data_IF_109682056430
#
_entry.id   IF_109682056430
#
_cell.length_a   1.000
_cell.length_b   1.000
_cell.length_c   1.000
_cell.angle_alpha   90.00
_cell.angle_beta   90.00
_cell.angle_gamma   90.00
#
_symmetry.space_group_name_H-M   'P 1'
#
loop_
_entity.id
_entity.type
_entity.pdbx_description
1 polymer ?
#
# COMPACT_ATOMS: atom_id res chain seq x y z
N UNK A 1 22.45 -12.48 -3.38
CA UNK A 1 21.04 -12.56 -3.63
C UNK A 1 20.94 -11.86 -5.08
N UNK A 2 20.11 -12.88 -5.69
CA UNK A 2 19.58 -12.55 -7.39
C UNK A 2 18.38 -11.59 -7.14
N UNK A 3 18.43 -10.45 -8.47
CA UNK A 3 18.00 -9.44 -8.93
C UNK A 3 17.88 -8.57 -8.18
N UNK A 4 18.80 -8.32 -7.44
CA UNK A 4 19.01 -6.86 -6.17
C UNK A 4 20.43 -6.27 -6.89
N UNK A 5 20.93 -5.58 -6.95
CA UNK A 5 21.82 -4.54 -7.14
C UNK A 5 22.42 -3.41 -6.22
N UNK A 6 23.70 -3.64 -6.40
CA UNK A 6 24.36 -3.05 -5.27
C UNK A 6 24.90 -1.62 -5.60
N UNK A 7 24.37 -0.90 -4.89
CA UNK A 7 24.69 0.85 -5.06
C UNK A 7 24.59 1.49 -3.92
N UNK A 8 25.76 1.96 -3.18
CA UNK A 8 26.20 2.40 -1.98
C UNK A 8 25.38 3.46 -2.04
N UNK A 9 25.24 4.08 -0.38
CA UNK A 9 24.30 5.36 -0.45
C UNK A 9 23.90 6.10 -1.39
N UNK A 10 22.65 5.01 -2.27
CA UNK A 10 21.97 5.16 -3.10
C UNK A 10 20.96 6.84 -2.33
N UNK A 11 20.59 7.69 -3.32
CA UNK A 11 20.00 8.42 -2.90
C UNK A 11 17.81 7.90 -3.30
N UNK A 12 17.06 8.06 -2.55
CA UNK A 12 15.96 7.16 -1.99
C UNK A 12 14.99 8.46 -2.27
N UNK A 13 14.32 8.86 -3.72
CA UNK A 13 13.25 9.71 -3.44
C UNK A 13 11.71 9.45 -3.59
N UNK A 14 11.79 8.40 -4.08
CA UNK A 14 9.98 7.88 -4.47
C UNK A 14 9.81 6.42 -3.67
N UNK A 15 8.74 6.20 -3.15
CA UNK A 15 8.10 5.27 -2.90
C UNK A 15 6.90 4.44 -4.12
N UNK A 16 6.88 3.50 -4.34
CA UNK A 16 6.26 2.99 -5.63
C UNK A 16 5.31 1.70 -5.96
N UNK A 17 4.11 1.97 -5.97
CA UNK A 17 3.41 0.93 -5.83
C UNK A 17 2.83 0.14 -6.72
N UNK A 18 2.85 -1.36 -6.86
CA UNK A 18 2.97 -2.03 -7.62
C UNK A 18 1.46 -3.15 -7.19
N UNK A 19 1.53 -4.08 -7.99
CA UNK A 19 0.71 -4.87 -7.54
C UNK A 19 1.19 -6.26 -8.42
N UNK A 20 1.05 -7.48 -7.74
CA UNK A 20 1.77 -8.57 -8.26
C UNK A 20 1.19 -9.35 -9.52
N UNK A 21 0.06 -9.19 -9.82
CA UNK A 21 -0.85 -9.67 -11.23
C UNK A 21 -1.04 -11.28 -10.62
N UNK A 22 -1.16 -11.35 -9.49
CA UNK A 22 -0.99 -12.83 -8.49
C UNK A 22 -2.44 -13.04 -8.63
N UNK A 23 -3.28 -14.04 -8.81
CA UNK A 23 -4.36 -14.50 -8.55
C UNK A 23 -5.00 -14.61 -6.78
N UNK A 24 -4.25 -14.54 -5.98
CA UNK A 24 -4.65 -14.67 -4.52
C UNK A 24 -3.68 -13.58 -3.69
N UNK A 25 -4.14 -13.02 -2.55
CA UNK A 25 -3.67 -12.16 -1.75
C UNK A 25 -3.55 -13.06 -0.17
N UNK A 26 -4.06 -14.00 -0.09
CA UNK A 26 -4.28 -14.63 0.81
C UNK A 26 -2.79 -14.78 1.43
N UNK A 27 -2.88 -15.49 3.01
CA UNK A 27 -1.74 -15.41 3.98
C UNK A 27 -0.52 -16.18 3.13
N UNK A 28 0.66 -16.07 3.40
CA UNK A 28 1.56 -16.64 2.94
C UNK A 28 2.58 -16.44 1.17
N UNK A 29 1.31 -16.03 0.32
CA UNK A 29 1.32 -15.16 -0.89
C UNK A 29 2.54 -14.51 -1.06
N UNK A 30 3.17 -13.44 0.19
CA UNK A 30 4.15 -12.41 -0.16
C UNK A 30 5.46 -13.44 -0.10
N UNK A 31 5.49 -13.99 1.03
CA UNK A 31 6.36 -15.40 0.91
C UNK A 31 6.77 -15.80 -0.43
N UNK A 32 5.49 -16.46 -0.91
CA UNK A 32 6.17 -17.39 -2.32
C UNK A 32 6.57 -16.53 -3.34
N UNK A 33 6.03 -15.24 -3.43
CA UNK A 33 6.61 -14.24 -4.16
C UNK A 33 7.88 -13.63 -3.42
N UNK A 34 8.65 -13.28 -2.33
CA UNK A 34 9.46 -13.10 -2.40
C UNK A 34 10.66 -14.76 -2.84
N UNK A 35 10.08 -15.73 -2.52
CA UNK A 35 11.08 -16.62 -3.15
C UNK A 35 11.00 -16.96 -4.53
N UNK A 36 9.94 -16.38 -5.56
CA UNK A 36 10.25 -16.27 -6.42
C UNK A 36 10.98 -15.47 -7.09
N UNK A 37 11.35 -13.94 -6.52
CA UNK A 37 11.94 -12.72 -6.81
C UNK A 37 13.40 -13.72 -6.40
N UNK A 38 13.68 -14.56 -5.31
CA UNK A 38 14.88 -14.99 -5.35
C UNK A 38 15.27 -16.00 -6.40
N UNK A 39 14.99 -16.32 -6.81
CA UNK A 39 15.27 -17.13 -8.44
C UNK A 39 16.14 -16.24 -9.16
N UNK A 40 17.12 -17.39 -9.82
CA UNK A 40 18.40 -16.35 -10.44
C UNK A 40 17.76 -16.09 -12.29
N UNK A 41 16.15 -16.85 -12.58
CA UNK A 41 16.08 -16.47 -13.97
C UNK A 41 14.25 -15.81 -13.92
N UNK A 42 14.32 -15.15 -12.77
CA UNK A 42 13.13 -14.35 -13.04
C UNK A 42 13.18 -12.98 -13.10
N UNK A 43 14.35 -11.94 -12.79
CA UNK A 43 14.89 -10.62 -13.49
C UNK A 43 13.77 -9.87 -13.39
N UNK A 44 13.13 -10.05 -12.20
CA UNK A 44 12.27 -8.89 -11.34
C UNK A 44 12.44 -9.08 -9.64
N UNK A 45 12.16 -8.17 -9.10
CA UNK A 45 12.23 -8.03 -6.97
C UNK A 45 11.17 -6.49 -7.35
N UNK A 46 11.14 -6.57 -5.91
CA UNK A 46 10.80 -5.59 -4.98
C UNK A 46 11.07 -5.66 -3.51
N UNK A 47 11.20 -4.78 -3.59
CA UNK A 47 12.04 -4.38 -2.07
C UNK A 47 11.37 -5.16 -0.45
N UNK A 48 9.60 -4.87 -0.90
CA UNK A 48 8.34 -5.03 -0.09
C UNK A 48 7.36 -5.79 -0.90
N UNK A 49 6.93 -6.78 -0.56
CA UNK A 49 5.98 -7.89 -0.65
C UNK A 49 4.61 -7.52 0.61
N UNK A 50 3.70 -7.51 0.52
CA UNK A 50 2.52 -7.18 1.21
C UNK A 50 0.82 -8.16 0.46
N UNK A 51 0.47 -9.28 1.49
CA UNK A 51 -0.53 -9.96 1.81
C UNK A 51 -1.54 -9.12 2.57
N UNK A 52 -2.82 -10.44 2.57
CA UNK A 52 -3.37 -9.87 3.67
C UNK A 52 -3.22 -10.28 5.43
N UNK A 53 -1.71 -11.05 5.27
CA UNK A 53 -1.90 -11.53 6.94
C UNK A 53 -0.06 -10.75 7.29
N UNK A 54 0.62 -10.42 6.52
CA UNK A 54 2.00 -10.24 6.04
C UNK A 54 2.41 -8.82 5.41
N UNK A 55 3.75 -8.56 5.89
CA UNK A 55 4.72 -7.87 5.13
C UNK A 55 6.04 -8.50 5.03
N UNK A 56 6.24 -8.91 3.60
CA UNK A 56 7.35 -9.71 3.33
C UNK A 56 9.11 -8.54 3.30
N UNK A 57 10.03 -8.03 3.80
CA UNK A 57 11.10 -7.35 3.04
C UNK A 57 12.01 -8.32 2.45
N UNK A 58 11.99 -8.51 1.43
CA UNK A 58 12.86 -8.76 0.39
C UNK A 58 14.35 -8.31 -0.06
N UNK A 59 14.24 -7.16 -0.14
CA UNK A 59 15.59 -6.48 -0.17
C UNK A 59 16.17 -6.16 1.58
N UNK A 60 17.41 -6.56 1.71
CA UNK A 60 17.95 -6.88 3.46
C UNK A 60 18.54 -5.12 3.48
N UNK A 61 18.76 -4.65 2.36
CA UNK A 61 19.81 -3.18 3.11
C UNK A 61 19.40 -2.07 1.58
N UNK A 62 17.96 -1.28 1.32
CA UNK A 62 17.48 -0.65 0.89
C UNK A 62 18.46 0.56 0.92
N UNK A 63 19.14 1.10 2.06
CA UNK A 63 20.06 2.30 1.52
C UNK A 63 21.47 1.88 0.34
N UNK A 64 21.86 0.52 0.52
CA UNK A 64 23.15 0.55 -0.54
C UNK A 64 22.63 -1.13 -1.72
N UNK A 65 21.19 -1.36 -1.45
CA UNK A 65 20.64 -2.03 -3.11
C UNK A 65 19.47 -1.98 -3.53
N UNK A 66 19.28 -2.04 -4.34
CA UNK A 66 17.91 -1.79 -4.85
C UNK A 66 17.75 -2.80 -5.77
N UNK A 67 15.91 -3.23 -5.95
CA UNK A 67 15.54 -4.40 -6.69
C UNK A 67 15.40 -3.45 -8.29
N UNK A 68 14.96 -4.63 -8.71
CA UNK A 68 14.23 -4.66 -10.54
C UNK A 68 12.89 -4.61 -10.37
N UNK A 69 11.75 -3.55 -10.08
CA UNK A 69 11.29 -3.34 -9.72
C UNK A 69 10.36 -2.40 -11.25
N UNK A 70 11.39 -1.21 -11.78
CA UNK A 70 10.25 -0.68 -12.48
C UNK A 70 10.93 -0.48 -14.27
N UNK A 71 11.75 -1.30 -13.96
CA UNK A 71 12.32 -1.52 -15.36
C UNK A 71 12.70 0.14 -16.28
N UNK A 72 13.32 -0.11 -17.36
CA UNK A 72 13.31 1.47 -18.41
C UNK A 72 12.94 1.91 -19.25
N UNK A 73 11.60 1.11 -19.42
CA UNK A 73 10.78 0.82 -20.48
C UNK A 73 9.72 1.68 -20.29
N UNK A 74 9.40 2.85 -21.62
CA UNK A 74 7.86 3.25 -21.68
C UNK A 74 7.02 2.34 -22.62
N UNK A 75 5.91 2.81 -22.30
CA UNK A 75 4.44 2.02 -23.18
C UNK A 75 4.15 2.89 -23.79
N UNK A 76 4.05 3.10 -24.91
CA UNK A 76 3.45 4.12 -25.79
C UNK A 76 1.61 4.66 -25.92
N UNK A 77 1.25 3.72 -25.02
CA UNK A 77 -0.82 4.32 -24.84
C UNK A 77 -0.63 4.03 -23.44
N UNK A 78 -1.38 5.08 -22.44
CA UNK A 78 -0.96 5.47 -21.36
C UNK A 78 -2.78 4.81 -21.34
N UNK A 79 -3.24 3.76 -20.39
CA UNK A 79 -4.23 4.31 -19.32
C UNK A 79 -4.98 5.21 -18.41
N UNK A 80 -4.29 6.18 -18.26
CA UNK A 80 -4.64 7.11 -17.15
C UNK A 80 -3.73 8.56 -17.66
N UNK A 81 -3.92 9.53 -17.51
CA UNK A 81 -3.49 11.14 -17.47
C UNK A 81 -2.13 10.51 -16.70
N UNK A 82 -2.02 10.25 -16.04
CA UNK A 82 -0.91 9.89 -14.96
C UNK A 82 0.16 9.23 -15.40
N UNK A 83 0.10 8.35 -16.80
CA UNK A 83 1.05 7.04 -17.39
C UNK A 83 2.39 8.19 -17.73
N UNK A 84 3.39 7.28 -17.31
CA UNK A 84 4.55 7.84 -18.28
C UNK A 84 4.83 9.42 -17.28
N UNK A 85 4.54 10.32 -16.49
CA UNK A 85 4.65 11.39 -16.20
C UNK A 85 6.36 11.40 -15.65
N UNK A 86 6.73 10.28 -15.14
CA UNK A 86 7.87 10.56 -14.57
C UNK A 86 8.90 9.54 -15.45
N UNK A 87 8.46 9.58 -16.36
CA UNK A 87 9.43 8.50 -16.86
C UNK A 87 10.99 8.80 -16.70
N UNK A 88 12.17 8.24 -16.44
CA UNK A 88 13.47 8.66 -16.45
C UNK A 88 13.46 9.28 -15.20
N UNK A 89 12.61 10.19 -14.30
CA UNK A 89 13.02 10.76 -13.02
C UNK A 89 12.88 9.60 -12.11
N UNK A 90 12.18 8.89 -11.76
CA UNK A 90 12.21 7.64 -11.05
C UNK A 90 12.71 6.49 -11.97
N UNK A 91 13.63 5.76 -11.05
CA UNK A 91 14.23 3.92 -11.59
C UNK A 91 14.64 3.50 -10.21
N UNK A 92 15.12 2.70 -10.52
CA UNK A 92 14.98 1.36 -9.57
C UNK A 92 16.24 2.14 -8.38
N UNK A 93 17.24 2.92 -9.09
CA UNK A 93 18.21 2.92 -7.94
C UNK A 93 17.48 4.42 -7.07
N UNK A 94 16.48 5.10 -7.44
CA UNK A 94 16.20 5.83 -6.41
C UNK A 94 14.90 5.60 -5.69
N UNK A 95 14.15 4.45 -6.08
CA UNK A 95 12.95 4.30 -5.93
C UNK A 95 13.19 2.87 -4.48
N UNK A 96 11.75 2.98 -3.65
CA UNK A 96 11.90 2.00 -2.48
C UNK A 96 10.14 1.12 -3.30
N UNK A 97 10.03 -0.19 -3.47
CA UNK A 97 9.14 -0.28 -4.58
C UNK A 97 8.55 -1.53 -3.23
N UNK A 98 6.93 -1.39 -3.37
CA UNK A 98 5.97 -2.16 -2.89
C UNK A 98 5.22 -2.94 -3.86
N UNK A 99 5.24 -4.09 -3.34
CA UNK A 99 4.38 -5.26 -4.26
C UNK A 99 3.35 -5.53 -3.49
N UNK A 100 1.88 -5.21 -4.05
CA UNK A 100 0.36 -5.47 -2.98
C UNK A 100 0.03 -6.94 -4.16
N UNK A 101 -0.01 -8.15 -3.44
CA UNK A 101 -1.06 -9.30 -3.97
C UNK A 101 -2.17 -9.04 -3.63
N UNK A 102 -2.38 -9.57 -5.05
CA UNK A 102 -3.58 -8.98 -5.77
C UNK A 102 -4.67 -10.14 -5.38
N UNK A 103 -5.75 -9.91 -6.12
CA UNK A 103 -6.69 -11.31 -5.86
C UNK A 103 -7.46 -10.85 -7.48
N UNK A 104 -8.02 -12.46 -7.84
CA UNK A 104 -8.71 -12.58 -9.49
C UNK A 104 -10.14 -13.22 -9.46
N UNK A 105 -10.62 -12.98 -10.09
CA UNK A 105 -11.96 -13.82 -10.31
C UNK A 105 -12.16 -14.91 -10.71
N UNK A 106 -11.06 -14.71 -12.37
CA UNK A 106 -11.25 -16.11 -13.38
C UNK A 106 -9.44 -15.96 -13.26
N UNK A 107 -8.90 -17.09 -12.88
CA UNK A 107 -7.66 -17.06 -12.81
C UNK A 107 -6.92 -18.04 -13.85
N UNK A 108 -8.31 -18.30 -14.74
CA UNK A 108 -7.85 -18.94 -16.24
C UNK A 108 -7.14 -17.82 -17.03
N UNK A 109 -7.42 -16.76 -16.86
CA UNK A 109 -7.20 -15.57 -17.76
C UNK A 109 -6.18 -14.41 -17.02
N UNK A 110 -4.89 -14.16 -17.64
CA UNK A 110 -4.55 -13.53 -17.10
C UNK A 110 -3.53 -11.98 -17.45
N UNK A 111 -4.83 -11.74 -18.37
CA UNK A 111 -4.77 -10.84 -19.23
C UNK A 111 -4.71 -9.36 -18.49
N UNK A 112 -3.31 -8.23 -18.60
CA UNK A 112 -4.00 -7.16 -18.07
C UNK A 112 -4.91 -6.13 -18.00
N UNK A 113 -5.71 -6.22 -19.34
CA UNK A 113 -7.10 -5.83 -19.84
C UNK A 113 -8.26 -6.61 -19.15
N UNK A 114 -7.91 -7.62 -18.41
CA UNK A 114 -9.18 -8.35 -17.41
C UNK A 114 -9.44 -7.51 -16.86
N UNK A 115 -10.91 -7.10 -16.17
CA UNK A 115 -11.34 -6.30 -15.36
C UNK A 115 -11.36 -6.55 -13.83
N UNK A 116 -11.35 -8.10 -13.81
CA UNK A 116 -11.78 -8.62 -12.74
C UNK A 116 -10.21 -8.63 -11.80
N UNK A 117 -9.59 -8.09 -11.83
CA UNK A 117 -8.42 -7.92 -11.18
C UNK A 117 -9.13 -6.85 -9.77
N UNK A 118 -8.45 -7.18 -8.81
CA UNK A 118 -8.64 -6.67 -7.68
C UNK A 118 -7.99 -6.80 -6.51
N UNK A 119 -7.96 -5.65 -5.12
CA UNK A 119 -6.65 -5.66 -4.20
C UNK A 119 -7.76 -5.39 -2.62
N UNK A 120 -7.29 -6.54 -1.87
CA UNK A 120 -8.62 -6.24 -0.53
C UNK A 120 -8.21 -5.19 0.15
N UNK A 121 -9.37 -4.86 0.74
CA UNK A 121 -9.01 -3.95 2.38
C UNK A 121 -7.81 -4.28 2.86
N UNK A 122 -7.38 -5.32 3.24
CA UNK A 122 -7.00 -5.83 4.26
C UNK A 122 -4.80 -5.72 3.45
N UNK A 123 -4.84 -5.91 2.31
CA UNK A 123 -3.69 -5.57 1.92
C UNK A 123 -3.42 -3.85 1.67
N UNK A 124 -4.72 -3.14 1.05
CA UNK A 124 -4.72 -2.07 0.91
C UNK A 124 -4.16 -1.35 2.70
N UNK A 125 -4.71 -1.50 3.28
CA UNK A 125 -4.54 -0.85 4.81
C UNK A 125 -3.29 -1.15 5.39
N UNK A 126 -2.24 -2.59 4.89
CA UNK A 126 -0.99 -3.22 5.53
C UNK A 126 -0.26 -2.58 4.57
N UNK A 127 -0.46 -2.17 3.54
CA UNK A 127 0.65 -1.26 2.21
C UNK A 127 0.28 0.12 2.67
N UNK A 128 -0.34 0.68 3.16
CA UNK A 128 -0.62 2.30 3.85
C UNK A 128 0.04 2.11 5.09
N UNK A 129 -0.06 1.01 5.97
CA UNK A 129 0.56 1.39 7.43
C UNK A 129 2.34 1.15 6.69
N UNK A 130 2.78 0.45 5.88
CA UNK A 130 4.12 0.39 5.75
C UNK A 130 4.60 1.79 4.67
N UNK A 131 3.54 1.90 3.66
CA UNK A 131 4.15 3.13 3.24
C UNK A 131 4.54 4.17 4.28
N UNK A 132 3.67 4.77 5.38
CA UNK A 132 4.16 5.87 6.24
C UNK A 132 4.84 5.49 6.68
N UNK A 133 5.41 4.38 7.36
CA UNK A 133 7.08 4.36 7.76
C UNK A 133 7.91 4.53 7.10
N UNK A 134 7.62 3.98 5.79
CA UNK A 134 9.27 4.00 4.53
C UNK A 134 8.97 5.86 4.46
N UNK A 135 8.11 6.62 4.46
CA UNK A 135 7.96 7.60 4.09
C UNK A 135 8.55 8.69 5.38
N UNK A 136 8.39 8.22 6.43
CA UNK A 136 8.81 8.76 7.53
C UNK A 136 10.57 8.73 7.68
N UNK A 137 10.52 7.19 7.57
CA UNK A 137 11.79 6.63 7.46
C UNK A 137 13.02 6.92 6.48
N UNK A 138 12.78 7.46 5.78
CA UNK A 138 13.63 7.72 4.07
C UNK A 138 13.32 8.95 3.97
N UNK A 139 12.39 10.18 4.74
CA UNK A 139 12.12 11.80 4.53
C UNK A 139 11.43 11.56 2.92
N UNK A 140 10.59 10.60 2.21
CA UNK A 140 9.87 10.70 1.16
C UNK A 140 8.76 11.05 1.31
N UNK A 141 8.51 12.79 0.54
CA UNK A 141 6.84 12.96 0.45
C UNK A 141 5.74 12.83 0.15
N UNK A 142 4.43 13.06 0.29
CA UNK A 142 3.67 12.67 -0.14
C UNK A 142 3.35 12.16 -1.49
N UNK A 143 3.70 13.38 -2.05
CA UNK A 143 3.70 13.75 -3.86
C UNK A 143 4.98 12.83 -4.53
N UNK A 144 6.02 12.23 -3.78
CA UNK A 144 6.61 11.55 -4.49
C UNK A 144 6.65 9.87 -3.79
N UNK A 145 5.30 9.60 -3.64
CA UNK A 145 4.70 8.12 -3.18
C UNK A 145 3.73 8.33 -4.59
N UNK A 146 4.38 7.36 -5.51
CA UNK A 146 3.69 7.21 -7.01
C UNK A 146 3.57 5.20 -7.27
N UNK A 147 3.03 5.38 -8.60
CA UNK A 147 2.48 4.18 -8.95
C UNK A 147 3.45 3.75 -9.75
N UNK A 148 3.46 2.56 -10.23
CA UNK A 148 4.76 2.26 -11.61
C UNK A 148 4.25 2.78 -12.68
N UNK A 149 2.97 2.72 -12.49
CA UNK A 149 2.12 3.34 -14.37
C UNK A 149 2.58 4.95 -14.58
N UNK A 150 3.02 5.66 -13.46
CA UNK A 150 3.40 7.22 -13.64
C UNK A 150 4.97 6.75 -13.87
N UNK A 151 5.58 6.10 -14.05
CA UNK A 151 6.81 5.96 -14.40
C UNK A 151 6.98 5.18 -16.23
N UNK A 152 6.14 4.73 -16.01
CA UNK A 152 6.79 3.78 -17.66
C UNK A 152 5.50 3.69 -18.23
N UNK A 153 3.81 4.13 -18.01
CA UNK A 153 2.93 3.55 -18.59
C UNK A 153 1.89 2.36 -18.40
N UNK A 154 3.12 1.35 -17.58
CA UNK A 154 2.43 0.32 -17.62
C UNK A 154 1.16 0.34 -16.81
N UNK A 155 0.20 -1.20 -17.38
CA UNK A 155 -1.03 -0.69 -15.86
C UNK A 155 -0.54 -1.57 -14.74
N UNK A 156 -0.29 -0.81 -13.42
CA UNK A 156 0.36 -1.21 -13.00
C UNK A 156 0.24 -0.35 -11.63
N UNK A 157 -0.49 0.05 -10.15
CA UNK A 157 -1.47 -1.61 -9.85
C UNK A 157 -2.78 -1.57 -11.21
N UNK A 158 -2.96 -2.26 -11.66
CA UNK A 158 -4.00 -2.35 -12.77
C UNK A 158 -5.51 -2.25 -12.54
N UNK A 159 -6.02 -2.72 -11.03
CA UNK A 159 -6.55 -2.09 -10.41
C UNK A 159 -7.49 -0.71 -10.39
N UNK A 160 -6.28 0.47 -10.21
CA UNK A 160 -6.20 1.98 -9.68
C UNK A 160 -5.48 2.42 -10.74
N UNK A 161 -5.37 1.76 -12.46
CA UNK A 161 -4.94 2.46 -13.32
C UNK A 161 -5.57 2.12 -14.62
N UNK A 162 -6.64 1.33 -14.81
CA UNK A 162 -7.63 0.47 -15.91
C UNK A 162 -8.08 1.83 -16.68
N UNK A 163 -8.60 2.82 -16.17
CA UNK A 163 -8.96 3.73 -16.46
C UNK A 163 -8.75 5.04 -16.27
N UNK A 164 -9.51 6.49 -16.30
CA UNK A 164 -9.40 8.02 -15.13
C UNK A 164 -10.33 7.20 -14.11
N UNK A 165 -11.09 7.22 -14.30
CA UNK A 165 -12.16 6.46 -13.15
C UNK A 165 -11.90 5.57 -11.94
N UNK A 166 -10.94 4.81 -12.41
CA UNK A 166 -10.06 3.55 -11.25
C UNK A 166 -9.02 4.83 -10.34
N UNK A 167 -8.47 5.74 -11.25
CA UNK A 167 -7.86 6.93 -9.85
C UNK A 167 -8.14 6.67 -8.97
N UNK A 168 -9.85 6.56 -8.59
CA UNK A 168 -10.17 7.43 -7.71
C UNK A 168 -9.99 5.94 -6.20
N UNK A 169 -9.42 5.01 -6.68
CA UNK A 169 -8.72 4.40 -5.79
C UNK A 169 -7.47 4.66 -5.20
N UNK A 170 -6.58 4.97 -6.09
CA UNK A 170 -5.12 5.83 -5.90
C UNK A 170 -5.45 6.67 -5.04
N UNK A 171 -6.24 7.59 -5.60
CA UNK A 171 -6.87 9.39 -4.39
C UNK A 171 -7.05 9.06 -2.93
N UNK A 172 -8.07 7.47 -3.01
CA UNK A 172 -8.11 6.76 -1.79
C UNK A 172 -7.11 6.33 -0.92
N UNK A 173 -5.73 6.08 -1.92
CA UNK A 173 -4.73 5.49 -1.40
C UNK A 173 -4.04 6.70 -0.41
N UNK A 174 -4.04 7.62 -1.27
CA UNK A 174 -3.03 8.95 -0.91
C UNK A 174 -4.08 9.31 0.52
N UNK A 175 -5.24 9.73 0.38
CA UNK A 175 -5.45 10.05 1.58
C UNK A 175 -5.44 9.11 2.86
N UNK A 176 -4.89 8.32 2.79
CA UNK A 176 -5.04 7.13 3.77
C UNK A 176 -3.55 7.17 4.35
N UNK A 177 -2.71 7.33 3.27
CA UNK A 177 -1.10 7.39 3.39
C UNK A 177 -0.85 9.37 4.47
N UNK A 178 -1.94 10.21 4.00
CA UNK A 178 -1.58 11.42 4.46
C UNK A 178 -1.35 11.25 6.19
N UNK A 179 -0.33 12.25 6.29
CA UNK A 179 -0.03 12.85 7.63
C UNK A 179 -1.27 13.38 8.44
N UNK A 180 -1.98 12.69 8.73
CA UNK A 180 -3.59 13.65 9.65
C UNK A 180 -2.78 14.46 10.37
N UNK A 181 -4.01 16.01 10.27
CA UNK A 181 -4.12 16.87 11.29
C UNK A 181 -4.81 16.17 11.48
N UNK A 182 -5.13 15.96 13.31
CA UNK A 182 -6.46 15.58 14.07
C UNK A 182 -7.33 16.94 14.30
N UNK A 183 -8.27 17.11 13.66
CA UNK A 183 -9.35 17.88 14.51
C UNK A 183 -8.76 18.47 15.36
N UNK A 184 -9.42 19.75 15.93
CA UNK A 184 -9.80 20.20 17.69
C UNK A 184 -10.84 19.47 17.71
N UNK A 185 -11.90 19.57 17.34
CA UNK A 185 -13.09 18.98 17.96
C UNK A 185 -13.49 17.47 17.67
N UNK A 186 -14.11 16.32 17.71
CA UNK A 186 -14.28 15.15 17.23
C UNK A 186 -15.89 16.02 16.53
N UNK A 187 -15.87 14.90 15.54
CA UNK A 187 -17.07 14.54 14.90
C UNK A 187 -18.53 14.48 15.37
N UNK A 188 -18.86 13.32 16.60
CA UNK A 188 -19.51 13.39 17.86
C UNK A 188 -18.79 12.38 18.55
N UNK A 189 -19.19 12.36 20.00
CA UNK A 189 -18.92 11.72 21.16
C UNK A 189 -19.60 10.01 21.02
N UNK A 190 -18.92 9.15 21.01
CA UNK A 190 -19.82 7.85 20.74
C UNK A 190 -19.26 7.28 22.68
N UNK A 191 -20.23 6.22 22.79
CA UNK A 191 -20.12 5.03 24.02
C UNK A 191 -19.18 4.01 23.78
N UNK A 192 -18.70 3.42 24.55
CA UNK A 192 -18.21 1.52 23.82
C UNK A 192 -19.38 0.69 24.56
N UNK A 193 -19.72 0.04 23.90
CA UNK A 193 -20.69 -1.25 23.63
C UNK A 193 -20.41 -2.24 24.29
N UNK A 194 -19.08 -2.85 23.98
CA UNK A 194 -18.16 -3.83 24.38
C UNK A 194 -16.58 -3.29 24.86
N UNK A 195 -15.78 -3.83 25.43
CA UNK A 195 -14.39 -3.52 25.41
C UNK A 195 -13.72 -3.84 23.86
N UNK A 196 -13.46 -2.40 23.61
CA UNK A 196 -13.05 -1.99 22.22
C UNK A 196 -11.70 -2.14 22.12
N UNK A 197 -10.70 -3.00 21.10
CA UNK A 197 -9.30 -2.21 20.89
C UNK A 197 -9.71 -1.42 19.82
N UNK A 198 -8.39 -0.38 20.46
CA UNK A 198 -8.11 0.86 19.75
C UNK A 198 -6.89 0.36 18.71
N UNK A 199 -6.76 0.69 17.54
CA UNK A 199 -5.57 -0.01 16.89
C UNK A 199 -4.62 1.21 15.90
N UNK A 200 -3.37 0.85 15.79
CA UNK A 200 -2.51 1.86 14.51
C UNK A 200 -3.27 2.04 13.71
N UNK A 201 -4.37 0.61 12.74
CA UNK A 201 -4.74 1.66 11.88
C UNK A 201 -6.36 0.53 12.03
N UNK A 202 -7.08 1.03 11.03
CA UNK A 202 -8.29 0.19 10.63
C UNK A 202 -8.06 -0.89 10.24
N UNK A 203 -8.51 -2.33 10.62
CA UNK A 203 -8.28 -3.70 10.35
C UNK A 203 -7.48 -4.43 10.18
N UNK A 204 -6.45 -3.93 10.32
CA UNK A 204 -4.78 -4.78 10.17
C UNK A 204 -3.37 -4.19 11.25
N UNK A 205 -4.06 -3.01 11.82
CA UNK A 205 -3.47 -2.12 12.73
C UNK A 205 -2.73 -3.41 14.52
N UNK A 206 -1.94 -3.14 14.79
CA UNK A 206 -1.63 -3.68 15.94
C UNK A 206 -2.54 -2.48 17.12
N UNK A 207 -3.15 -3.55 17.97
CA UNK A 207 -3.83 -3.02 18.85
C UNK A 207 -2.56 -2.28 20.09
N UNK A 208 -3.16 -0.48 20.20
CA UNK A 208 -2.44 0.24 20.94
C UNK A 208 -3.10 0.15 22.29
N UNK A 209 -4.18 0.27 22.59
CA UNK A 209 -4.78 0.15 23.34
C UNK A 209 -6.45 -0.73 23.35
N UNK A 210 -7.17 -0.79 24.18
CA UNK A 210 -8.49 -1.01 24.98
C UNK A 210 -8.98 -0.53 25.59
N UNK A 211 -10.32 -0.23 25.11
CA UNK A 211 -11.60 1.12 26.21
C UNK A 211 -12.72 -0.14 26.63
N UNK A 212 -12.75 0.17 28.05
CA UNK A 212 -13.48 -0.75 28.70
C UNK A 212 -15.01 -0.41 28.16
N UNK A 213 -15.63 -1.48 28.01
CA UNK A 213 -17.13 -1.08 27.76
C UNK A 213 -17.99 0.04 28.92
N UNK A 214 -18.41 0.98 28.11
CA UNK A 214 -19.01 2.32 28.34
C UNK A 214 -18.08 3.40 28.63
N UNK A 215 -17.03 3.00 28.05
CA UNK A 215 -15.91 4.24 27.69
C UNK A 215 -16.77 5.30 27.32
N UNK A 216 -16.62 6.94 27.00
CA UNK A 216 -17.68 7.88 26.19
C UNK A 216 -15.60 8.07 25.67
N UNK A 217 -15.60 8.27 24.24
CA UNK A 217 -14.92 8.72 23.29
C UNK A 217 -15.24 9.67 21.78
N UNK A 218 -14.24 9.74 21.93
CA UNK A 218 -14.30 11.08 20.68
C UNK A 218 -14.26 10.99 19.52
N UNK A 219 -15.05 10.54 18.51
CA UNK A 219 -14.79 10.43 16.81
C UNK A 219 -14.39 11.47 16.03
N UNK A 220 -13.17 11.58 15.65
CA UNK A 220 -12.35 12.53 15.03
C UNK A 220 -13.04 12.26 12.82
N UNK A 221 -12.60 11.30 12.83
CA UNK A 221 -13.20 10.61 11.21
C UNK A 221 -13.60 10.11 11.29
N UNK A 222 -14.08 9.14 10.41
CA UNK A 222 -14.38 7.83 9.64
C UNK A 222 -13.86 7.55 8.22
N UNK A 223 -13.67 6.07 8.88
CA UNK A 223 -13.33 4.73 7.16
C UNK A 223 -13.98 3.70 7.49
N UNK A 224 -14.55 3.17 6.59
CA UNK A 224 -14.80 1.63 6.25
C UNK A 224 -15.35 1.05 7.53
N UNK A 225 -16.30 1.87 8.45
CA UNK A 225 -16.33 1.50 9.64
C UNK A 225 -15.97 1.49 10.87
N UNK A 226 -14.75 2.66 10.92
CA UNK A 226 -13.93 2.28 11.42
C UNK A 226 -13.77 4.18 11.89
N UNK A 227 -14.02 4.37 13.31
CA UNK A 227 -13.39 5.65 13.54
C UNK A 227 -12.65 6.39 14.07
N UNK A 228 -12.04 7.26 13.66
CA UNK A 228 -10.91 7.47 14.46
C UNK A 228 -10.89 8.45 15.96
N UNK A 229 -10.27 7.54 17.07
CA UNK A 229 -10.05 8.39 18.24
C UNK A 229 -8.72 9.25 18.43
N UNK A 230 -8.40 9.79 19.58
CA UNK A 230 -7.10 10.87 19.92
C UNK A 230 -6.11 9.31 19.96
N UNK A 231 -6.57 7.99 20.60
CA UNK A 231 -4.96 7.04 21.06
C UNK A 231 -5.45 6.45 19.37
N UNK A 232 -5.80 6.19 18.45
CA UNK A 232 -5.83 5.17 17.38
C UNK A 232 -6.90 5.03 16.41
N UNK A 233 -7.79 3.72 15.76
CA UNK A 233 -8.90 3.80 15.09
C UNK A 233 -9.86 2.78 15.90
N UNK A 234 -10.76 2.56 15.78
CA UNK A 234 -11.34 1.74 16.69
C UNK A 234 -12.87 1.13 16.16
N UNK A 235 -13.58 0.17 15.31
CA UNK A 235 -14.61 -0.63 15.12
C UNK A 235 -16.06 0.10 15.38
N UNK A 236 -16.51 0.77 14.49
CA UNK A 236 -17.61 1.54 14.81
C UNK A 236 -18.92 0.35 15.42
N UNK A 237 -18.89 -0.48 14.98
CA UNK A 237 -19.87 -1.45 15.27
C UNK A 237 -19.65 -1.65 16.87
N UNK A 238 -19.29 -1.13 17.16
CA UNK A 238 -19.04 -1.16 18.61
C UNK A 238 -18.90 0.55 19.57
N UNK A 239 -19.28 0.89 18.50
CA UNK A 239 -19.70 2.58 19.40
C UNK A 239 -21.29 2.77 19.41
N UNK A 240 -21.80 3.33 20.39
CA UNK A 240 -23.00 4.08 19.96
C UNK A 240 -22.63 5.14 20.12
N UNK A 241 -23.82 6.33 19.27
CA UNK A 241 -23.47 8.10 19.47
C UNK A 241 -23.80 8.35 20.50
N UNK A 242 -23.42 9.05 21.51
CA UNK A 242 -24.25 9.47 22.61
C UNK A 242 -24.21 11.53 22.74
#
# INVERSE_FOLDING_TARGET
MYNITTKKNRQIEFLVIHYTAGTSSKGGTAKRIANYFGKQDTKASADFIVDQDEVVQFNPDIRNQYCWAVGDKLYKSFSTSLGGTLYKKACNSNCISIEMCSDKKNANSLKVTDTDWSISDKVVERTALLAKRLMDEYDIPLDHVIMHHCISGKQCPQPWVRDEESLSNWYDFLKIIRPETMPRNPLYSGMTTANLNCREAPIVGDVVKTYEKGTQIGIYAERRGWGRTTDGWVSLNYVKEV
#
